data_IF_902230353241
#
_entry.id   IF_902230353241
#
_cell.length_a   1.000
_cell.length_b   1.000
_cell.length_c   1.000
_cell.angle_alpha   90.00
_cell.angle_beta   90.00
_cell.angle_gamma   90.00
#
_symmetry.space_group_name_H-M   'P 1'
#
loop_
_entity.id
_entity.type
_entity.pdbx_description
1 polymer ?
#
# COMPACT_ATOMS: atom_id res chain seq x y z
N UNK A 1 -11.49 19.49 13.09
CA UNK A 1 -11.95 17.90 12.54
C UNK A 1 -10.27 16.68 12.97
N UNK A 2 -10.62 15.73 13.49
CA UNK A 2 -9.49 15.08 13.62
C UNK A 2 -9.41 13.52 12.65
N UNK A 3 -8.24 13.92 12.07
CA UNK A 3 -8.29 12.67 10.95
C UNK A 3 -7.82 11.11 11.74
N UNK A 4 -8.92 9.94 11.26
CA UNK A 4 -8.72 9.22 12.09
C UNK A 4 -7.47 7.93 10.85
N UNK A 5 -6.30 7.52 11.18
CA UNK A 5 -5.74 6.25 10.40
C UNK A 5 -6.46 5.23 10.27
N UNK A 6 -7.02 4.68 9.19
CA UNK A 6 -7.62 3.35 8.79
C UNK A 6 -6.54 2.24 8.08
N UNK A 7 -5.38 2.87 8.48
CA UNK A 7 -4.59 1.96 7.56
C UNK A 7 -3.60 1.11 7.96
N UNK A 8 -3.65 -0.06 7.85
CA UNK A 8 -2.69 -1.60 8.66
C UNK A 8 -1.22 -0.87 8.84
N UNK A 9 -0.77 -1.04 9.59
CA UNK A 9 0.67 -0.87 9.68
C UNK A 9 1.17 -2.19 8.86
N UNK A 10 2.45 -1.28 8.33
CA UNK A 10 3.01 -2.30 7.37
C UNK A 10 4.31 -1.99 7.74
N UNK A 11 4.68 -3.77 7.44
CA UNK A 11 5.91 -4.13 8.03
C UNK A 11 6.75 -5.30 7.50
N UNK A 12 7.55 -6.20 7.84
CA UNK A 12 7.88 -7.53 7.54
C UNK A 12 6.99 -8.96 7.90
N UNK A 13 6.45 -8.75 9.20
CA UNK A 13 5.35 -9.20 9.23
C UNK A 13 3.88 -8.93 8.95
N UNK A 14 3.71 -7.97 7.62
CA UNK A 14 2.48 -8.06 6.90
C UNK A 14 1.89 -9.46 6.47
N UNK A 15 1.16 -10.39 6.46
CA UNK A 15 1.06 -10.98 5.63
C UNK A 15 0.59 -10.84 4.39
N UNK A 16 1.81 -11.58 2.95
CA UNK A 16 1.22 -11.47 1.65
C UNK A 16 -0.08 -12.86 1.49
N UNK A 17 -0.28 -12.27 -0.14
CA UNK A 17 -0.96 -13.82 -0.36
C UNK A 17 -0.58 -14.38 -0.47
N UNK A 18 -1.11 -16.15 0.06
CA UNK A 18 0.06 -17.15 -0.24
C UNK A 18 0.34 -17.28 -1.48
N UNK A 19 0.66 -16.79 -2.64
CA UNK A 19 1.17 -16.66 -3.59
C UNK A 19 1.67 -15.74 -4.12
N UNK A 20 2.23 -14.66 -3.47
CA UNK A 20 2.93 -13.72 -3.66
C UNK A 20 4.33 -13.29 -2.90
N UNK A 21 4.78 -12.59 -3.79
CA UNK A 21 6.11 -12.16 -2.68
C UNK A 21 5.60 -11.02 -1.49
N UNK A 22 6.21 -11.61 0.20
CA UNK A 22 6.28 -10.71 0.85
C UNK A 22 6.82 -9.43 0.69
N UNK A 23 6.51 -8.62 1.75
CA UNK A 23 7.62 -7.54 2.12
C UNK A 23 8.49 -8.10 2.50
N UNK A 24 9.99 -7.58 1.36
CA UNK A 24 11.21 -7.64 1.68
C UNK A 24 11.89 -6.12 2.18
N UNK A 25 12.41 -5.61 3.04
CA UNK A 25 12.93 -4.52 3.68
C UNK A 25 14.26 -4.58 3.80
N UNK A 26 15.19 -4.12 2.65
CA UNK A 26 16.72 -4.11 3.00
C UNK A 26 17.51 -2.64 2.66
N UNK A 27 18.11 -2.52 4.19
CA UNK A 27 19.28 -1.68 4.14
C UNK A 27 20.06 -1.20 3.68
N UNK A 28 20.23 0.00 2.57
CA UNK A 28 21.60 -0.19 1.57
C UNK A 28 22.47 0.79 2.27
N UNK A 29 21.93 1.22 3.48
CA UNK A 29 22.40 2.64 3.88
C UNK A 29 22.01 2.52 5.30
N UNK A 30 22.76 2.55 6.36
CA UNK A 30 22.52 2.79 7.97
C UNK A 30 23.06 4.43 8.16
N UNK A 31 22.87 4.96 9.30
CA UNK A 31 22.81 6.33 9.74
C UNK A 31 24.02 6.16 9.96
N UNK A 32 24.60 5.25 10.92
CA UNK A 32 25.76 5.72 11.87
C UNK A 32 26.86 5.79 10.12
N UNK A 33 26.91 4.31 9.49
CA UNK A 33 28.12 4.78 8.44
C UNK A 33 27.83 5.66 7.54
N UNK A 34 26.66 6.07 7.27
CA UNK A 34 26.30 6.78 6.24
C UNK A 34 26.14 8.43 6.00
N UNK A 35 25.22 8.52 7.60
CA UNK A 35 24.83 9.85 7.89
C UNK A 35 23.53 9.68 7.58
N UNK A 36 22.72 8.67 7.05
CA UNK A 36 21.61 8.63 6.47
C UNK A 36 20.30 7.01 6.93
N UNK A 37 19.51 6.70 7.23
CA UNK A 37 19.01 5.08 6.35
C UNK A 37 18.48 5.11 5.16
N UNK A 38 18.86 4.19 4.29
CA UNK A 38 18.23 4.11 3.21
C UNK A 38 17.55 2.33 3.00
N UNK A 39 16.70 2.58 1.91
CA UNK A 39 15.81 1.57 2.55
C UNK A 39 15.32 0.90 1.10
N UNK A 40 15.25 0.06 0.56
CA UNK A 40 14.95 -0.88 -0.62
C UNK A 40 13.56 -1.71 -0.23
N UNK A 41 12.64 -1.30 -0.79
CA UNK A 41 11.17 -2.24 -0.18
C UNK A 41 10.82 -3.09 -1.59
N UNK A 42 10.50 -4.37 -1.70
CA UNK A 42 9.87 -5.17 -2.52
C UNK A 42 9.04 -5.75 -1.96
N UNK A 43 7.63 -5.39 -2.71
CA UNK A 43 6.40 -6.15 -2.58
C UNK A 43 4.96 -6.52 -3.30
N UNK A 44 4.25 -6.97 -3.72
CA UNK A 44 3.17 -6.73 -4.23
C UNK A 44 2.31 -5.45 -3.79
N UNK A 45 2.11 -4.94 -4.75
CA UNK A 45 0.92 -4.12 -4.52
C UNK A 45 -0.44 -4.21 -3.93
N UNK A 46 -0.11 -5.44 -3.56
CA UNK A 46 -1.47 -5.88 -2.67
C UNK A 46 -1.03 -6.49 -1.60
N UNK A 47 -0.53 -5.75 -1.25
CA UNK A 47 -0.07 -5.74 0.57
C UNK A 47 -0.58 -4.70 1.29
N UNK A 48 -1.56 -5.36 2.56
CA UNK A 48 -1.82 -4.33 3.69
C UNK A 48 -3.04 -3.37 3.01
N UNK A 49 -3.37 -2.06 3.59
CA UNK A 49 -4.39 -1.52 2.97
C UNK A 49 -4.00 -0.99 1.73
N UNK A 50 -4.93 -1.09 0.75
CA UNK A 50 -4.36 -0.87 -1.12
C UNK A 50 -5.22 -0.81 -1.63
N UNK A 51 -5.01 -0.22 -2.95
CA UNK A 51 -6.45 -0.14 -3.67
C UNK A 51 -5.99 -0.96 -4.70
N UNK A 52 -6.99 -1.64 -5.45
CA UNK A 52 -6.83 -2.39 -6.87
C UNK A 52 -7.32 -1.45 -8.15
N UNK A 53 -6.74 -1.37 -9.16
CA UNK A 53 -7.20 -0.29 -10.24
C UNK A 53 -7.95 -1.20 -11.41
N UNK A 54 -8.94 -0.72 -12.41
CA UNK A 54 -9.30 -1.30 -13.07
C UNK A 54 -8.38 -2.30 -13.39
N UNK A 55 -7.49 -1.83 -14.33
CA UNK A 55 -6.40 -3.01 -14.92
C UNK A 55 -5.86 -4.09 -14.61
N UNK A 56 -6.36 -4.63 -13.17
CA UNK A 56 -6.09 -5.54 -12.13
C UNK A 56 -6.83 -6.40 -12.76
N UNK A 57 -7.81 -6.31 -13.24
CA UNK A 57 -9.29 -7.33 -13.73
C UNK A 57 -9.38 -7.14 -15.50
N UNK A 58 -9.19 -6.21 -15.59
CA UNK A 58 -10.09 -5.64 -17.09
C UNK A 58 -8.69 -5.21 -17.75
N UNK A 59 -7.75 -5.93 -18.04
CA UNK A 59 -6.99 -5.67 -19.37
C UNK A 59 -6.65 -4.23 -19.90
N UNK A 60 -7.69 -3.64 -20.63
CA UNK A 60 -7.26 -2.57 -20.84
C UNK A 60 -8.02 -1.18 -20.14
N UNK A 61 -8.22 -1.76 -19.29
CA UNK A 61 -8.44 -0.99 -17.55
C UNK A 61 -7.45 0.17 -17.73
N UNK A 62 -8.20 0.88 -16.72
CA UNK A 62 -7.06 2.54 -16.02
C UNK A 62 -6.47 1.61 -15.06
N UNK A 63 -4.91 1.70 -15.42
CA UNK A 63 -4.19 1.93 -14.18
C UNK A 63 -4.05 2.70 -13.13
N UNK A 64 -3.64 2.73 -12.12
CA UNK A 64 -3.91 3.90 -10.57
C UNK A 64 -3.44 4.83 -10.91
N UNK A 65 -2.27 5.46 -11.65
CA UNK A 65 -2.23 7.10 -11.95
C UNK A 65 -3.38 7.87 -12.87
N UNK A 66 -4.10 6.86 -13.73
CA UNK A 66 -5.12 7.19 -14.03
C UNK A 66 -6.36 7.54 -13.65
N UNK A 67 -6.87 7.24 -12.33
CA UNK A 67 -7.87 7.82 -11.20
C UNK A 67 -7.53 9.17 -10.73
N UNK A 68 -8.60 9.87 -10.78
CA UNK A 68 -9.52 11.41 -10.61
C UNK A 68 -9.44 11.28 -8.52
N UNK A 69 -8.54 12.26 -8.30
CA UNK A 69 -8.42 12.75 -6.99
C UNK A 69 -9.85 12.71 -6.27
N UNK A 70 -11.24 13.41 -7.19
CA UNK A 70 -12.38 13.26 -7.30
C UNK A 70 -12.99 11.82 -6.83
N UNK A 71 -13.03 10.86 -7.34
CA UNK A 71 -13.04 9.62 -7.19
C UNK A 71 -12.67 8.71 -5.72
N UNK A 72 -11.85 9.27 -5.35
CA UNK A 72 -10.40 8.88 -4.37
C UNK A 72 -11.03 9.58 -3.04
N UNK A 73 -11.45 10.95 -3.15
CA UNK A 73 -11.34 11.34 -1.89
C UNK A 73 -12.86 12.22 -2.11
N UNK A 74 -13.71 11.55 -0.83
CA UNK A 74 -15.31 11.96 -0.65
C UNK A 74 -15.92 11.31 0.29
N UNK A 75 -17.22 12.36 0.66
CA UNK A 75 -17.62 11.39 2.17
C UNK A 75 -18.48 10.06 1.60
N UNK A 76 -17.63 9.40 3.12
CA UNK A 76 -17.88 7.85 3.39
C UNK A 76 -18.85 7.87 4.42
N UNK A 77 -19.25 6.05 4.50
CA UNK A 77 -20.14 5.68 5.66
C UNK A 77 -19.61 4.63 6.15
N UNK A 78 -19.54 4.27 7.22
CA UNK A 78 -19.00 3.03 7.72
C UNK A 78 -20.36 2.60 8.49
N UNK A 79 -20.30 1.36 8.05
CA UNK A 79 -21.16 0.10 8.04
C UNK A 79 -20.64 -0.89 8.91
N UNK A 80 -21.51 -1.76 9.93
CA UNK A 80 -21.12 -2.78 10.59
C UNK A 80 -22.15 -3.74 9.93
N UNK A 81 -21.67 -4.93 9.20
CA UNK A 81 -21.96 -5.88 8.79
C UNK A 81 -21.69 -7.52 9.60
N UNK A 82 -21.20 -7.45 10.79
CA UNK A 82 -20.58 -8.87 11.43
C UNK A 82 -21.87 -9.54 11.84
#
# INVERSE_FOLDING_TARGET
>A
MKIIDLTIPLGIATPPWPTYEPLQIKYFKRLAPNGANGQLLTHSNHLGTHLDGEIHFYTPGKDIASLEMDFLVGPAAVVDLS
#
